data_IF_528427608332
#
_entry.id   IF_528427608332
#
_cell.length_a   1.000
_cell.length_b   1.000
_cell.length_c   1.000
_cell.angle_alpha   90.00
_cell.angle_beta   90.00
_cell.angle_gamma   90.00
#
_symmetry.space_group_name_H-M   'P 1'
#
loop_
_entity.id
_entity.type
_entity.pdbx_description
1 polymer ?
#
# COMPACT_ATOMS: atom_id res chain seq x y z
N UNK A 1 23.73 -56.39 58.15
CA UNK A 1 24.67 -55.42 59.17
C UNK A 1 25.64 -54.64 58.26
N UNK A 2 25.70 -53.49 58.25
CA UNK A 2 26.21 -52.08 57.33
C UNK A 2 27.95 -52.13 57.41
N UNK A 3 28.61 -52.37 56.38
CA UNK A 3 29.78 -51.41 56.17
C UNK A 3 30.28 -50.77 54.72
N UNK A 4 29.83 -49.74 54.38
CA UNK A 4 30.28 -49.47 53.45
C UNK A 4 31.79 -48.89 53.53
N UNK A 5 32.62 -48.71 51.73
CA UNK A 5 33.65 -47.97 51.97
C UNK A 5 34.23 -48.19 50.83
N UNK A 6 34.32 -46.51 50.45
CA UNK A 6 34.24 -45.95 48.91
C UNK A 6 35.46 -46.07 48.66
N UNK A 7 36.02 -45.94 47.81
CA UNK A 7 37.31 -45.62 46.81
C UNK A 7 36.77 -45.28 45.42
N UNK A 8 37.48 -44.09 45.43
CA UNK A 8 37.39 -43.55 43.73
C UNK A 8 38.37 -43.61 42.78
N UNK A 9 38.05 -43.45 41.41
CA UNK A 9 39.16 -42.60 40.58
C UNK A 9 38.14 -42.07 39.63
N UNK A 10 37.98 -40.91 38.80
CA UNK A 10 37.27 -40.02 38.36
C UNK A 10 37.83 -40.12 36.85
N UNK A 11 37.21 -40.05 35.68
CA UNK A 11 37.44 -40.03 34.69
C UNK A 11 36.53 -39.03 34.48
N UNK A 12 38.07 -37.99 34.09
CA UNK A 12 37.99 -36.39 33.57
C UNK A 12 37.03 -36.91 31.93
N UNK A 13 35.89 -36.38 32.15
CA UNK A 13 35.09 -36.27 30.70
C UNK A 13 35.59 -34.20 30.82
N UNK A 14 35.96 -34.23 29.85
CA UNK A 14 36.38 -32.51 29.11
C UNK A 14 34.88 -32.14 28.73
N UNK A 15 34.28 -31.92 29.38
CA UNK A 15 32.79 -30.78 28.54
C UNK A 15 33.45 -29.83 27.46
N UNK A 16 33.80 -30.11 26.44
CA UNK A 16 33.99 -28.82 25.49
C UNK A 16 32.45 -28.16 25.20
N UNK A 17 32.75 -27.23 26.12
CA UNK A 17 31.68 -26.02 25.87
C UNK A 17 31.76 -25.33 24.51
N UNK A 18 30.72 -25.63 23.49
CA UNK A 18 31.11 -24.80 22.39
C UNK A 18 30.24 -23.89 22.84
N UNK A 19 30.94 -22.49 23.05
CA UNK A 19 30.24 -21.09 23.01
C UNK A 19 30.06 -21.21 21.45
N UNK A 20 28.75 -21.47 21.17
CA UNK A 20 27.74 -20.52 19.99
C UNK A 20 27.84 -19.28 20.51
N UNK A 21 29.02 -17.91 20.06
CA UNK A 21 29.01 -17.14 19.46
C UNK A 21 27.86 -17.12 18.70
N UNK A 22 26.26 -16.84 19.36
CA UNK A 22 25.05 -16.11 18.57
C UNK A 22 25.93 -14.79 18.23
N UNK A 23 26.74 -14.65 16.81
CA UNK A 23 26.26 -13.61 16.37
C UNK A 23 25.32 -12.59 16.65
N UNK A 24 24.98 -11.72 17.30
CA UNK A 24 23.69 -10.70 17.35
C UNK A 24 24.09 -10.16 15.44
N UNK A 25 24.06 -10.93 14.63
CA UNK A 25 23.26 -10.64 13.30
C UNK A 25 22.09 -9.87 14.07
N UNK A 26 21.79 -8.85 14.62
CA UNK A 26 20.97 -7.44 14.40
C UNK A 26 20.81 -7.24 12.88
N UNK A 27 20.20 -8.13 11.79
CA UNK A 27 19.57 -7.32 10.63
C UNK A 27 18.61 -6.21 11.72
N UNK A 28 19.27 -5.33 11.55
CA UNK A 28 18.44 -3.86 11.53
C UNK A 28 17.55 -4.48 10.77
N UNK A 29 15.96 -4.83 11.50
CA UNK A 29 14.63 -4.69 10.15
C UNK A 29 15.14 -2.90 9.53
N UNK A 30 14.97 -3.01 7.84
CA UNK A 30 15.44 -1.53 7.61
C UNK A 30 14.13 -1.11 8.18
N UNK A 31 14.20 0.16 8.35
CA UNK A 31 12.85 0.92 8.68
C UNK A 31 12.09 0.79 7.95
N UNK A 32 10.97 0.56 7.90
CA UNK A 32 10.10 0.18 6.97
C UNK A 32 9.48 1.02 6.26
N UNK A 33 9.68 1.61 4.99
CA UNK A 33 9.53 3.19 4.44
C UNK A 33 8.71 3.86 4.50
N UNK A 34 8.80 4.79 5.64
CA UNK A 34 7.52 5.59 6.01
C UNK A 34 7.08 6.19 4.95
N UNK A 35 5.57 6.48 4.67
CA UNK A 35 4.67 6.73 3.48
C UNK A 35 5.32 8.15 3.29
N UNK A 36 5.43 8.30 1.85
CA UNK A 36 5.80 9.74 1.21
C UNK A 36 4.75 10.71 0.29
N UNK A 37 4.00 9.49 0.31
CA UNK A 37 2.74 10.27 -0.78
C UNK A 37 1.23 10.11 0.16
N UNK A 38 0.63 11.10 0.15
CA UNK A 38 -1.12 11.40 0.10
C UNK A 38 -1.45 10.95 -1.23
N UNK A 39 -2.40 10.13 -1.57
CA UNK A 39 -3.32 9.98 -3.18
C UNK A 39 -4.75 10.14 -2.30
N UNK A 40 -5.13 11.73 -2.53
CA UNK A 40 -6.48 11.69 -2.28
C UNK A 40 -7.48 11.70 -3.68
N UNK A 41 -8.53 10.96 -3.78
CA UNK A 41 -8.99 11.11 -5.18
C UNK A 41 -10.88 11.32 -4.75
N UNK A 42 -11.33 12.10 -5.73
CA UNK A 42 -12.91 12.13 -5.49
C UNK A 42 -13.46 12.02 -6.94
N UNK A 43 -14.96 11.15 -6.55
CA UNK A 43 -15.65 11.18 -7.38
C UNK A 43 -16.93 12.06 -7.66
N UNK A 44 -16.79 12.77 -8.69
CA UNK A 44 -18.36 13.44 -8.68
C UNK A 44 -19.05 12.78 -9.80
N UNK A 45 -20.70 12.71 -9.77
CA UNK A 45 -21.93 12.57 -10.41
C UNK A 45 -22.59 13.97 -10.92
N UNK A 46 -22.32 13.73 -12.19
CA UNK A 46 -23.83 14.72 -12.94
C UNK A 46 -24.58 13.75 -13.62
N UNK A 47 -25.82 14.46 -13.21
CA UNK A 47 -26.81 13.82 -14.20
C UNK A 47 -28.33 15.04 -14.08
N UNK A 48 -28.41 15.57 -15.18
CA UNK A 48 -29.24 16.44 -15.80
C UNK A 48 -28.95 17.99 -14.99
N UNK A 49 -27.24 18.14 -15.45
CA UNK A 49 -26.99 19.40 -14.73
C UNK A 49 -26.91 19.32 -13.39
N UNK A 50 -27.08 18.41 -12.64
CA UNK A 50 -27.05 18.20 -11.28
C UNK A 50 -25.69 17.16 -11.20
N UNK A 51 -24.69 18.16 -10.46
CA UNK A 51 -23.43 17.30 -9.74
C UNK A 51 -23.91 17.28 -8.15
N UNK A 52 -23.12 15.64 -7.31
CA UNK A 52 -22.98 15.46 -6.44
C UNK A 52 -21.81 14.38 -6.21
N UNK A 53 -21.12 15.08 -5.55
CA UNK A 53 -19.88 14.10 -4.69
C UNK A 53 -20.56 12.52 -4.38
N UNK A 54 -19.84 11.37 -4.73
CA UNK A 54 -19.72 10.03 -4.50
C UNK A 54 -19.13 9.63 -3.12
N UNK A 55 -18.14 9.95 -3.53
CA UNK A 55 -17.28 9.44 -2.92
C UNK A 55 -16.18 10.23 -2.94
N UNK A 56 -14.94 10.30 -1.58
CA UNK A 56 -13.64 10.58 -1.71
C UNK A 56 -12.61 10.08 -0.87
N UNK A 57 -12.12 9.07 -1.46
CA UNK A 57 -11.03 7.92 -0.84
C UNK A 57 -9.94 9.28 -0.63
N UNK A 58 -8.73 8.88 0.60
CA UNK A 58 -8.03 8.75 0.47
C UNK A 58 -6.79 7.53 0.75
N UNK A 59 -5.30 7.69 0.60
CA UNK A 59 -4.66 6.13 0.72
C UNK A 59 -2.95 7.22 0.80
N UNK A 60 -2.51 6.40 2.22
CA UNK A 60 -0.79 6.83 2.28
C UNK A 60 -0.31 5.91 1.37
N UNK A 61 0.20 6.65 0.78
CA UNK A 61 1.76 5.30 -0.24
C UNK A 61 2.86 5.87 0.08
N UNK A 62 3.60 4.40 -0.09
CA UNK A 62 5.16 4.34 -0.17
C UNK A 62 5.38 4.80 -1.54
N UNK A 63 6.88 5.25 -1.58
CA UNK A 63 7.57 5.32 -3.08
C UNK A 63 8.17 4.10 -3.73
N UNK A 64 8.01 4.29 -4.96
CA UNK A 64 7.89 2.93 -5.98
C UNK A 64 6.64 1.97 -5.40
N UNK A 65 5.54 2.47 -5.24
CA UNK A 65 5.02 1.26 -4.65
C UNK A 65 3.33 1.55 -5.48
N UNK A 66 2.50 0.27 -5.57
CA UNK A 66 0.92 0.40 -5.91
C UNK A 66 -0.14 -0.39 -4.84
N UNK A 67 -0.99 0.83 -5.11
CA UNK A 67 -2.08 0.45 -4.19
C UNK A 67 -3.42 0.93 -4.43
N UNK A 68 -4.76 0.12 -4.25
CA UNK A 68 -5.65 -0.01 -4.48
C UNK A 68 -6.83 0.81 -3.43
N UNK A 69 -7.10 1.89 -4.34
CA UNK A 69 -8.22 3.19 -3.48
C UNK A 69 -10.08 1.85 -4.01
N UNK A 70 -10.82 1.55 -3.50
CA UNK A 70 -12.13 1.15 -3.43
C UNK A 70 -12.83 2.15 -3.23
N UNK A 71 -14.14 2.19 -4.08
CA UNK A 71 -15.27 3.15 -3.78
C UNK A 71 -16.26 2.47 -4.16
N UNK A 72 -17.56 2.43 -3.18
CA UNK A 72 -18.62 1.70 -3.63
C UNK A 72 -19.52 2.33 -3.36
N UNK A 73 -20.84 2.59 -4.46
CA UNK A 73 -21.65 3.30 -4.23
C UNK A 73 -23.20 2.06 -4.56
N UNK A 74 -24.89 2.27 -4.13
CA UNK A 74 -25.26 1.42 -4.10
C UNK A 74 -25.29 0.10 -5.39
N UNK A 75 -25.15 0.64 -6.13
CA UNK A 75 -25.22 0.08 -7.88
C UNK A 75 -23.86 -0.01 -8.92
N UNK A 76 -22.77 0.52 -8.00
CA UNK A 76 -21.33 0.19 -8.87
C UNK A 76 -20.33 -0.31 -7.54
N UNK A 77 -18.91 -0.32 -8.54
CA UNK A 77 -17.82 -0.90 -7.81
C UNK A 77 -16.99 -0.18 -8.76
N UNK A 78 -15.85 1.04 -8.36
CA UNK A 78 -14.66 1.27 -8.74
C UNK A 78 -13.45 1.61 -7.77
N UNK A 79 -12.94 0.46 -8.27
CA UNK A 79 -11.38 0.31 -7.98
C UNK A 79 -10.48 1.18 -9.19
N UNK A 80 -9.53 1.98 -8.31
CA UNK A 80 -8.25 2.69 -8.92
C UNK A 80 -6.93 2.26 -8.30
N UNK A 81 -6.49 1.27 -9.18
CA UNK A 81 -4.88 1.55 -8.86
C UNK A 81 -4.25 2.64 -9.18
N UNK A 82 -3.33 2.70 -8.39
CA UNK A 82 -2.43 4.08 -8.07
C UNK A 82 -1.14 3.25 -7.89
N UNK A 83 -0.09 3.79 -8.87
CA UNK A 83 1.30 3.60 -8.72
C UNK A 83 2.29 5.02 -8.38
N UNK A 84 3.07 5.05 -7.19
CA UNK A 84 3.58 5.93 -7.06
C UNK A 84 4.85 6.15 -7.67
N UNK A 85 5.41 7.33 -8.32
CA UNK A 85 7.18 7.63 -8.14
C UNK A 85 7.74 7.10 -7.47
N UNK A 86 9.05 6.99 -7.38
CA UNK A 86 10.43 7.10 -6.99
C UNK A 86 10.49 8.35 -6.11
N UNK A 87 11.85 8.61 -5.70
CA UNK A 87 11.90 9.65 -4.45
C UNK A 87 12.32 10.89 -5.31
N UNK A 88 11.61 12.13 -5.02
CA UNK A 88 12.04 13.62 -5.50
C UNK A 88 13.11 13.87 -6.43
N UNK A 89 13.67 14.14 -7.52
CA UNK A 89 12.68 15.76 -7.35
C UNK A 89 11.76 15.74 -8.77
N UNK A 90 11.56 14.39 -9.78
CA UNK A 90 11.11 14.32 -11.16
C UNK A 90 9.89 12.94 -10.74
N UNK A 91 9.36 13.08 -9.36
CA UNK A 91 8.20 11.68 -8.93
C UNK A 91 6.78 12.18 -9.77
N UNK A 92 6.85 11.06 -11.06
CA UNK A 92 6.23 10.75 -12.04
C UNK A 92 4.84 9.71 -11.29
N UNK A 93 3.52 10.47 -10.86
CA UNK A 93 2.69 9.00 -10.37
C UNK A 93 1.86 8.84 -11.40
N UNK A 94 1.27 7.40 -11.63
CA UNK A 94 0.89 6.86 -12.36
C UNK A 94 -0.80 6.10 -11.90
N UNK A 95 -1.91 6.78 -12.12
CA UNK A 95 -3.02 6.29 -12.22
C UNK A 95 -4.01 6.19 -12.87
N UNK A 96 -4.06 4.76 -12.70
CA UNK A 96 -4.97 4.41 -13.76
C UNK A 96 -6.87 3.95 -12.84
N UNK A 97 -7.44 3.82 -13.71
CA UNK A 97 -8.87 3.66 -12.85
C UNK A 97 -9.81 2.66 -13.35
N UNK A 98 -10.55 1.87 -12.94
CA UNK A 98 -11.00 0.63 -13.48
C UNK A 98 -12.95 0.22 -12.46
N UNK A 99 -13.50 1.04 -13.16
CA UNK A 99 -15.07 1.02 -12.55
C UNK A 99 -15.42 -0.25 -12.91
N UNK A 100 -16.11 -0.95 -12.38
CA UNK A 100 -17.00 -2.27 -12.42
C UNK A 100 -18.48 -2.12 -12.21
N UNK A 101 -19.17 -1.90 -13.35
CA UNK A 101 -21.27 -1.78 -13.07
C UNK A 101 -21.56 -2.41 -13.69
N UNK A 102 -22.37 -3.60 -12.94
CA UNK A 102 -23.02 -4.22 -13.21
C UNK A 102 -22.25 -5.96 -14.02
N UNK A 103 -21.33 -6.40 -13.75
CA UNK A 103 -20.57 -7.09 -14.15
C UNK A 103 -19.94 -6.65 -15.87
N UNK A 104 -19.64 -5.42 -16.27
CA UNK A 104 -19.30 -4.66 -16.96
C UNK A 104 -17.59 -4.01 -16.42
N UNK A 105 -17.02 -4.22 -16.88
CA UNK A 105 -15.36 -3.48 -16.93
C UNK A 105 -15.85 -2.34 -17.68
N UNK A 106 -15.32 -1.50 -17.04
CA UNK A 106 -14.79 0.05 -17.88
C UNK A 106 -13.59 0.86 -17.35
N UNK A 107 -12.67 0.73 -18.26
CA UNK A 107 -11.43 1.12 -18.30
C UNK A 107 -11.54 2.88 -18.09
N UNK A 108 -10.81 3.43 -17.53
CA UNK A 108 -10.71 4.97 -17.57
C UNK A 108 -9.31 5.23 -18.21
N UNK A 109 -9.14 6.55 -19.04
CA UNK A 109 -7.93 6.90 -19.41
C UNK A 109 -6.56 6.98 -18.09
N UNK A 110 -5.54 6.17 -18.35
CA UNK A 110 -3.98 6.79 -17.08
C UNK A 110 -4.14 7.92 -17.22
N UNK A 111 -4.15 9.04 -15.97
CA UNK A 111 -3.70 9.89 -15.57
C UNK A 111 -2.27 9.98 -15.19
N UNK A 112 -1.38 10.82 -15.53
CA UNK A 112 -0.21 11.18 -15.26
C UNK A 112 -0.06 12.20 -14.88
N UNK A 113 0.73 12.11 -13.40
CA UNK A 113 1.00 13.65 -12.61
C UNK A 113 1.93 13.50 -11.50
N UNK A 114 2.35 14.78 -11.53
CA UNK A 114 3.85 15.41 -10.57
C UNK A 114 2.75 15.32 -9.09
N UNK A 115 4.04 15.51 -8.11
CA UNK A 115 3.54 15.71 -6.77
C UNK A 115 3.28 16.78 -6.74
N UNK A 116 2.45 17.45 -6.02
CA UNK A 116 1.42 18.68 -6.39
C UNK A 116 0.41 18.76 -6.71
N UNK A 117 0.69 18.22 -7.94
CA UNK A 117 -0.12 18.27 -9.14
C UNK A 117 -1.99 17.73 -8.64
N UNK A 118 -2.49 17.98 -9.41
CA UNK A 118 -4.47 16.95 -9.94
C UNK A 118 -4.60 16.92 -11.27
N UNK A 119 -4.96 15.73 -11.87
CA UNK A 119 -5.23 15.20 -12.81
C UNK A 119 -6.89 14.48 -12.75
N UNK A 120 -7.68 14.62 -13.69
CA UNK A 120 -9.34 14.81 -13.64
C UNK A 120 -9.14 13.94 -14.84
N UNK A 121 -10.01 12.47 -14.94
CA UNK A 121 -10.33 11.73 -16.13
C UNK A 121 -12.02 12.37 -15.62
N UNK A 122 -12.65 11.91 -17.19
CA UNK A 122 -14.40 12.19 -17.03
C UNK A 122 -14.58 10.60 -17.87
N UNK A 123 -16.37 10.35 -17.22
CA UNK A 123 -16.73 9.45 -18.34
C UNK A 123 -18.14 9.22 -18.48
N UNK A 124 -18.49 8.78 -19.32
CA UNK A 124 -19.79 9.06 -19.57
C UNK A 124 -20.88 7.72 -19.62
N UNK A 125 -21.89 7.62 -18.61
CA UNK A 125 -22.78 6.18 -18.94
C UNK A 125 -23.87 6.53 -18.95
N UNK A 126 -24.14 6.45 -19.69
CA UNK A 126 -26.09 6.65 -20.19
C UNK A 126 -26.14 8.11 -19.70
N UNK A 127 -26.93 8.74 -19.51
CA UNK A 127 -27.22 10.18 -19.03
C UNK A 127 -26.32 10.34 -17.44
N UNK A 128 -25.25 10.00 -17.50
CA UNK A 128 -24.58 10.35 -16.27
C UNK A 128 -23.19 10.59 -16.43
N UNK A 129 -22.46 11.79 -16.07
CA UNK A 129 -21.05 11.81 -16.75
C UNK A 129 -20.44 11.48 -14.81
N UNK A 130 -19.93 11.23 -14.93
CA UNK A 130 -18.67 11.24 -14.10
C UNK A 130 -17.73 11.99 -14.22
N UNK A 131 -16.69 12.62 -12.81
CA UNK A 131 -15.76 12.86 -12.88
C UNK A 131 -14.86 12.85 -11.87
N UNK A 132 -13.88 12.32 -12.25
CA UNK A 132 -12.83 11.58 -11.45
C UNK A 132 -11.90 12.43 -11.04
N UNK A 133 -11.35 13.27 -9.94
CA UNK A 133 -10.37 13.86 -9.85
C UNK A 133 -8.93 13.21 -8.63
N UNK A 134 -8.35 12.94 -9.06
CA UNK A 134 -6.91 12.73 -8.43
C UNK A 134 -6.04 13.97 -8.00
N UNK A 135 -5.49 13.75 -6.57
CA UNK A 135 -4.79 15.12 -6.01
C UNK A 135 -3.42 13.98 -5.18
N UNK A 136 -1.94 13.81 -5.88
CA UNK A 136 -0.94 13.34 -5.08
C UNK A 136 -0.20 14.59 -4.31
N UNK A 137 -0.19 14.72 -3.17
CA UNK A 137 0.40 15.70 -2.26
C UNK A 137 1.37 14.67 -1.20
N UNK A 138 2.30 15.61 -0.31
CA UNK A 138 3.07 15.33 0.61
C UNK A 138 2.04 14.93 1.91
N UNK A 139 2.98 13.80 2.75
CA UNK A 139 1.85 13.63 3.99
C UNK A 139 1.86 14.67 4.87
#
# INVERSE_FOLDING_TARGET
MLRIMISACAALVAVVSVTMMTHENRAGAAEEPQPAFVVECLLEETIHGKTQTLAAPQILMRPASTGNLLMENPNESIEIAVTTGTIEPQTTHQVSLQMKSKGHTLLAPRMTLSTGQTAKAQWVIGEKTCTFTCKVSKP
#
